data_IF_090756458003
#
_entry.id   IF_090756458003
#
_cell.length_a   1.000
_cell.length_b   1.000
_cell.length_c   1.000
_cell.angle_alpha   90.00
_cell.angle_beta   90.00
_cell.angle_gamma   90.00
#
_symmetry.space_group_name_H-M   'P 1'
#
loop_
_entity.id
_entity.type
_entity.pdbx_description
1 polymer ?
#
# COMPACT_ATOMS: atom_id res chain seq x y z
N UNK A 1 -4.99 32.23 -25.40
CA UNK A 1 -3.56 32.07 -24.46
C UNK A 1 -3.08 30.81 -24.41
N UNK A 2 -2.16 30.17 -24.61
CA UNK A 2 -1.63 28.98 -24.64
C UNK A 2 -0.45 28.99 -23.56
N UNK A 3 -1.38 28.76 -22.29
CA UNK A 3 -0.31 28.19 -20.89
C UNK A 3 0.66 27.35 -21.14
N UNK A 4 2.12 27.44 -21.80
CA UNK A 4 2.53 26.62 -21.41
C UNK A 4 3.27 26.20 -20.33
N UNK A 5 2.64 25.40 -19.45
CA UNK A 5 2.89 24.89 -18.06
C UNK A 5 3.41 23.23 -18.19
N UNK A 6 4.07 23.05 -17.84
CA UNK A 6 4.28 21.75 -17.92
C UNK A 6 3.66 20.88 -16.83
N UNK A 7 2.63 20.01 -17.34
CA UNK A 7 1.80 19.65 -16.87
C UNK A 7 2.38 19.04 -15.08
N UNK A 8 2.33 18.92 -13.88
CA UNK A 8 3.12 18.65 -12.96
C UNK A 8 2.59 17.38 -12.91
N UNK A 9 3.12 16.15 -12.22
CA UNK A 9 2.74 14.87 -11.35
C UNK A 9 1.30 14.72 -10.06
N UNK A 10 0.13 14.56 -10.26
CA UNK A 10 -0.68 13.99 -9.50
C UNK A 10 0.44 13.55 -8.39
N UNK A 11 0.40 13.69 -6.68
CA UNK A 11 1.26 12.81 -5.80
C UNK A 11 -0.01 12.28 -4.77
N UNK A 12 0.79 11.14 -4.65
CA UNK A 12 -0.09 9.83 -3.54
C UNK A 12 1.01 9.71 -2.96
N UNK A 13 -0.13 9.66 -1.43
CA UNK A 13 1.08 10.04 -0.17
C UNK A 13 0.46 8.95 0.87
N UNK A 14 0.84 7.87 1.30
CA UNK A 14 -0.03 7.42 2.62
C UNK A 14 -0.21 8.13 3.64
N UNK A 15 -1.28 8.14 4.11
CA UNK A 15 -1.67 8.71 5.18
C UNK A 15 -1.73 7.59 6.29
N UNK A 16 -2.87 6.83 5.95
CA UNK A 16 -2.87 5.50 7.27
C UNK A 16 -2.63 4.21 6.33
N UNK A 17 -2.65 3.50 7.43
CA UNK A 17 -2.66 2.05 7.16
C UNK A 17 -3.23 1.65 8.63
N UNK A 18 -4.40 0.48 7.88
CA UNK A 18 -5.80 0.31 8.98
C UNK A 18 -5.46 -1.18 8.88
N UNK A 19 -5.17 -2.21 9.22
CA UNK A 19 -5.56 -3.65 9.44
C UNK A 19 -6.67 -4.31 9.95
N UNK A 20 -7.05 -5.07 8.62
CA UNK A 20 -8.80 -5.37 9.08
C UNK A 20 -8.38 -6.85 9.24
N UNK A 21 -7.80 -7.90 9.40
CA UNK A 21 -7.51 -9.09 9.42
C UNK A 21 -6.23 -9.91 9.38
N UNK A 22 -5.81 -10.34 10.70
CA UNK A 22 -4.65 -11.01 10.77
C UNK A 22 -4.78 -12.38 10.99
N UNK A 23 -4.48 -13.33 9.41
CA UNK A 23 -4.18 -14.65 10.02
C UNK A 23 -3.02 -15.08 9.61
N UNK A 24 -3.09 -16.16 11.02
CA UNK A 24 -1.52 -17.31 11.42
C UNK A 24 -1.93 -18.39 10.66
N UNK A 25 -1.32 -18.59 9.92
CA UNK A 25 -1.30 -20.46 9.29
C UNK A 25 -0.30 -20.95 9.70
N UNK A 26 -0.55 -22.18 10.70
CA UNK A 26 0.80 -23.13 10.35
C UNK A 26 1.36 -23.08 11.91
N UNK A 27 0.71 -22.85 12.76
CA UNK A 27 1.17 -24.18 14.14
C UNK A 27 0.33 -25.42 14.61
N UNK A 28 1.35 -26.20 13.68
CA UNK A 28 1.13 -27.58 13.70
C UNK A 28 2.55 -27.93 14.24
N UNK A 29 2.28 -29.16 15.40
CA UNK A 29 3.10 -29.21 16.43
C UNK A 29 3.95 -30.09 15.32
N UNK A 30 5.13 -30.01 15.51
CA UNK A 30 5.94 -31.03 14.68
C UNK A 30 7.63 -30.43 15.15
N UNK A 31 8.38 -31.03 15.44
CA UNK A 31 9.69 -30.98 15.84
C UNK A 31 10.36 -31.24 14.83
N UNK A 32 11.56 -29.92 14.59
CA UNK A 32 12.29 -30.11 13.59
C UNK A 32 12.36 -29.70 12.22
N UNK A 33 12.40 -28.54 11.99
CA UNK A 33 12.83 -27.75 10.78
C UNK A 33 12.64 -26.02 10.92
N UNK A 34 12.12 -25.34 11.54
CA UNK A 34 12.20 -23.96 11.29
C UNK A 34 10.89 -23.45 10.35
N UNK A 35 9.91 -23.77 10.71
CA UNK A 35 8.48 -22.96 9.37
C UNK A 35 8.63 -22.19 10.26
N UNK A 36 8.33 -20.96 9.54
CA UNK A 36 7.92 -19.66 10.26
C UNK A 36 6.49 -19.82 9.73
N UNK A 37 5.34 -19.62 10.85
CA UNK A 37 3.62 -19.38 10.37
C UNK A 37 3.79 -18.37 9.83
N UNK A 38 2.93 -18.99 8.49
CA UNK A 38 2.57 -17.57 7.96
C UNK A 38 1.50 -17.06 8.46
N UNK A 39 1.99 -15.78 8.40
CA UNK A 39 1.35 -14.32 9.00
C UNK A 39 1.04 -13.65 8.05
N UNK A 40 -0.54 -14.05 6.77
CA UNK A 40 -1.18 -12.79 6.05
C UNK A 40 -1.82 -11.75 7.00
N UNK A 41 -1.80 -10.49 6.10
CA UNK A 41 -2.50 -9.38 6.61
C UNK A 41 -3.59 -8.28 5.78
N UNK A 42 -4.41 -8.82 5.66
CA UNK A 42 -5.85 -7.96 5.01
C UNK A 42 -5.57 -6.80 5.51
N UNK A 43 -5.15 -5.49 4.72
CA UNK A 43 -5.22 -3.63 5.13
C UNK A 43 -5.90 -2.72 3.95
N UNK A 44 -6.50 -2.03 4.92
CA UNK A 44 -7.16 -0.73 4.04
C UNK A 44 -5.77 0.66 3.86
N UNK A 45 -5.23 0.72 2.67
CA UNK A 45 -3.88 1.71 2.69
C UNK A 45 -5.36 3.18 2.69
N UNK A 46 -5.15 4.48 3.40
CA UNK A 46 -5.82 5.48 3.03
C UNK A 46 -4.56 6.57 2.71
N UNK A 47 -4.68 6.69 1.48
CA UNK A 47 -3.67 7.83 0.20
C UNK A 47 -4.47 9.11 0.20
N UNK A 48 -3.80 10.21 0.14
CA UNK A 48 -3.57 10.94 -0.38
C UNK A 48 -3.29 11.26 -1.82
N UNK A 49 -4.79 11.41 -2.69
CA UNK A 49 -4.20 12.10 -4.03
C UNK A 49 -4.11 13.41 -4.39
N UNK A 50 -3.39 14.32 -5.03
CA UNK A 50 -3.25 15.79 -4.84
C UNK A 50 -3.10 15.80 -6.27
N UNK A 51 -3.92 16.47 -6.90
CA UNK A 51 -3.74 17.59 -8.10
C UNK A 51 -3.26 18.87 -8.38
N UNK A 52 -1.81 19.16 -8.51
CA UNK A 52 -1.46 20.48 -8.15
C UNK A 52 -1.70 21.13 -9.22
N UNK A 53 -2.47 21.27 -10.65
CA UNK A 53 -2.18 21.57 -11.54
C UNK A 53 -3.91 22.17 -11.94
N UNK A 54 -3.98 23.20 -12.94
CA UNK A 54 -4.78 24.30 -13.31
C UNK A 54 -5.79 23.54 -13.85
N UNK A 55 -5.73 22.10 -14.60
CA UNK A 55 -6.29 21.16 -15.20
C UNK A 55 -6.83 20.20 -14.50
N UNK A 56 -7.58 19.28 -15.03
CA UNK A 56 -7.88 17.72 -14.39
C UNK A 56 -6.76 17.19 -15.11
N UNK A 57 -6.48 16.17 -13.96
CA UNK A 57 -5.69 14.99 -14.23
C UNK A 57 -6.63 13.63 -14.51
N UNK A 58 -6.05 12.77 -15.68
CA UNK A 58 -6.66 11.67 -15.31
C UNK A 58 -5.28 10.51 -14.88
N UNK A 59 -5.45 9.36 -14.87
CA UNK A 59 -4.53 8.74 -14.00
C UNK A 59 -4.63 6.71 -14.64
N UNK A 60 -4.31 6.24 -15.11
CA UNK A 60 -3.87 4.80 -15.31
C UNK A 60 -4.32 4.10 -14.15
N UNK A 61 -5.16 2.66 -14.07
CA UNK A 61 -4.87 1.81 -13.08
C UNK A 61 -3.20 1.86 -12.86
N UNK A 62 -3.08 1.50 -11.82
CA UNK A 62 -1.80 1.47 -11.31
C UNK A 62 -1.29 0.62 -9.90
N UNK A 63 -0.23 -0.03 -9.56
CA UNK A 63 -0.04 -0.80 -8.72
C UNK A 63 0.61 0.06 -7.85
N UNK A 64 0.81 0.15 -6.54
CA UNK A 64 1.32 0.50 -5.32
C UNK A 64 1.82 -0.99 -4.49
N UNK A 65 3.65 -0.95 -4.48
CA UNK A 65 4.14 -1.65 -3.62
C UNK A 65 4.54 -1.07 -2.73
N UNK A 66 4.48 -2.36 -1.14
CA UNK A 66 4.41 -2.21 0.16
C UNK A 66 5.56 -2.88 -0.17
N UNK A 67 6.86 -2.08 0.45
CA UNK A 67 8.24 -2.74 1.03
C UNK A 67 8.46 -2.28 2.81
N UNK A 68 9.10 -3.30 3.42
CA UNK A 68 9.77 -3.01 4.67
C UNK A 68 11.06 -3.89 4.73
N UNK A 69 11.76 -3.13 5.25
CA UNK A 69 13.39 -3.81 5.34
C UNK A 69 14.29 -4.48 3.87
N UNK A 70 13.39 -3.70 2.42
CA UNK A 70 13.88 -4.11 1.51
C UNK A 70 13.11 -5.08 0.91
N UNK A 71 12.21 -5.78 1.70
CA UNK A 71 11.47 -7.01 1.04
C UNK A 71 10.49 -6.30 1.00
N UNK A 72 9.86 -6.97 -0.34
CA UNK A 72 8.39 -6.74 -0.81
C UNK A 72 7.09 -7.50 0.15
N UNK A 73 6.17 -6.61 0.62
CA UNK A 73 5.18 -7.15 1.61
C UNK A 73 4.24 -7.45 0.66
N UNK A 74 3.90 -6.62 -0.20
CA UNK A 74 2.82 -6.60 -0.67
C UNK A 74 2.17 -5.81 -1.53
N UNK A 75 0.87 -5.64 -2.50
CA UNK A 75 0.95 -4.55 -3.34
C UNK A 75 -0.57 -3.85 -3.13
N UNK A 76 -1.04 -3.01 -3.30
CA UNK A 76 -2.82 -2.20 -3.76
C UNK A 76 -2.69 -1.86 -5.21
N UNK A 77 -3.65 -2.03 -5.42
CA UNK A 77 -4.39 -1.74 -6.72
C UNK A 77 -5.03 -0.72 -6.71
N UNK A 78 -4.55 0.67 -7.42
CA UNK A 78 -5.05 1.94 -7.81
C UNK A 78 -5.75 1.80 -8.79
N UNK A 79 -7.39 1.79 -8.69
CA UNK A 79 -7.81 1.57 -10.12
C UNK A 79 -7.87 3.26 -10.95
N UNK A 80 -8.20 3.30 -11.63
CA UNK A 80 -8.46 4.45 -13.35
C UNK A 80 -8.85 5.24 -12.24
N UNK A 81 -8.65 6.52 -12.42
CA UNK A 81 -9.45 7.40 -11.86
C UNK A 81 -9.19 8.84 -12.45
N UNK A 82 -9.97 10.60 -12.20
CA UNK A 82 -9.51 11.47 -12.48
C UNK A 82 -9.71 12.72 -10.97
N UNK A 83 -9.28 13.26 -11.40
CA UNK A 83 -8.78 14.42 -10.61
C UNK A 83 -9.57 15.83 -11.32
N UNK A 84 -9.84 16.67 -9.88
CA UNK A 84 -10.15 18.21 -10.37
C UNK A 84 -9.13 18.80 -10.41
N UNK A 85 -9.08 19.91 -11.40
CA UNK A 85 -8.03 21.23 -10.78
C UNK A 85 -7.68 21.07 -9.54
N UNK A 86 -6.23 21.60 -9.01
CA UNK A 86 -5.95 21.84 -7.67
C UNK A 86 -7.06 21.29 -6.34
N UNK A 87 -6.87 20.24 -6.39
CA UNK A 87 -7.97 19.03 -5.73
C UNK A 87 -7.04 18.54 -4.76
N UNK A 88 -7.18 17.77 -4.03
CA UNK A 88 -7.14 16.61 -3.11
C UNK A 88 -7.63 15.45 -2.38
N UNK A 89 -7.82 14.58 -2.82
CA UNK A 89 -8.82 13.79 -2.28
C UNK A 89 -8.21 12.20 -1.89
N UNK A 90 -9.10 11.58 -1.37
CA UNK A 90 -8.68 10.33 -0.36
C UNK A 90 -9.49 9.22 -1.02
N UNK A 91 -8.57 8.20 -1.03
CA UNK A 91 -8.52 7.09 -2.08
C UNK A 91 -8.40 6.01 -0.49
N UNK A 92 -9.28 5.03 -0.47
CA UNK A 92 -8.95 3.90 0.13
C UNK A 92 -8.68 2.37 -0.41
N UNK A 93 -7.44 2.23 -0.35
CA UNK A 93 -7.57 1.24 -1.58
C UNK A 93 -7.09 -0.19 -0.44
N UNK A 94 -7.94 -1.43 -0.35
CA UNK A 94 -7.22 -2.89 -0.05
C UNK A 94 -6.10 -3.25 -0.69
N UNK A 95 -5.27 -3.82 0.67
CA UNK A 95 -3.71 -4.32 0.38
C UNK A 95 -4.07 -5.46 0.66
N UNK A 96 -2.83 -6.83 0.65
CA UNK A 96 -2.83 -8.06 1.28
C UNK A 96 -1.48 -7.86 1.42
N UNK A 97 -0.89 -8.02 2.96
CA UNK A 97 0.43 -8.55 2.65
C UNK A 97 1.02 -10.13 2.85
N UNK A 98 2.14 -10.17 2.02
CA UNK A 98 2.49 -11.56 2.38
C UNK A 98 3.05 -12.50 2.99
N UNK A 99 2.22 -13.51 4.20
CA UNK A 99 2.32 -13.90 5.07
C UNK A 99 3.83 -14.65 5.68
N UNK A 100 4.58 -15.06 4.16
CA UNK A 100 6.10 -15.54 4.84
C UNK A 100 7.02 -14.50 4.84
N UNK A 101 7.02 -13.38 4.16
CA UNK A 101 7.90 -12.38 4.42
C UNK A 101 7.54 -11.57 5.38
N UNK A 102 6.52 -11.20 5.86
CA UNK A 102 5.51 -10.75 6.75
C UNK A 102 6.03 -11.41 8.49
N UNK A 103 6.35 -12.48 8.33
CA UNK A 103 6.51 -13.67 9.63
C UNK A 103 8.18 -13.50 9.32
N UNK A 104 8.84 -13.40 8.48
CA UNK A 104 9.80 -13.46 8.39
C UNK A 104 10.50 -11.59 9.27
N UNK A 105 10.13 -11.07 9.00
CA UNK A 105 9.97 -9.35 9.53
C UNK A 105 9.21 -9.03 10.73
N UNK A 106 8.46 -10.23 11.19
CA UNK A 106 7.24 -10.16 12.49
C UNK A 106 7.81 -9.77 13.63
N UNK A 107 9.18 -10.29 14.20
CA UNK A 107 10.04 -9.77 14.85
C UNK A 107 9.92 -8.52 15.66
N UNK A 108 10.85 -7.61 13.81
CA UNK A 108 10.61 -6.36 13.98
C UNK A 108 9.82 -5.33 14.00
N UNK A 109 9.24 -5.63 13.46
CA UNK A 109 7.64 -5.37 12.44
C UNK A 109 6.51 -5.12 14.36
N UNK A 110 6.64 -5.81 14.76
CA UNK A 110 6.23 -5.62 16.40
C UNK A 110 7.35 -5.05 17.38
N UNK A 111 8.05 -5.17 17.15
CA UNK A 111 9.23 -4.46 18.19
C UNK A 111 9.59 -2.83 17.74
N UNK A 112 8.88 -2.63 16.44
CA UNK A 112 8.71 -0.96 15.89
C UNK A 112 7.80 -0.24 16.55
N UNK A 113 6.90 -0.99 17.40
CA UNK A 113 6.19 0.48 18.22
C UNK A 113 6.75 1.31 18.90
#
# INVERSE_FOLDING_TARGET
VVFRAKPKLPKFRLVSLTALQLKLAGAGEEKEKLKFPRLDADLILTIHVTNPNILPVRYSATSLSIYYDGSLLGSAQVPVGSQPPNSCQLLRLPARLNGLELAQHAKRFIGDE
#
